data_IF_883734794255
#
_entry.id   IF_883734794255
#
_cell.length_a   1.000
_cell.length_b   1.000
_cell.length_c   1.000
_cell.angle_alpha   90.00
_cell.angle_beta   90.00
_cell.angle_gamma   90.00
#
_symmetry.space_group_name_H-M   'P 1'
#
loop_
_entity.id
_entity.type
_entity.pdbx_description
1 polymer ?
#
# COMPACT_ATOMS: atom_id res chain seq x y z
N UNK A 1 -18.35 -13.69 43.65
CA UNK A 1 -18.10 -14.04 45.17
C UNK A 1 -18.57 -15.54 45.50
N UNK A 2 -17.79 -16.38 45.38
CA UNK A 2 -17.54 -17.48 45.52
C UNK A 2 -16.47 -18.58 45.56
N UNK A 3 -14.96 -18.06 45.27
CA UNK A 3 -14.04 -18.53 45.12
C UNK A 3 -12.85 -18.55 46.60
N UNK A 4 -13.86 -18.06 47.45
CA UNK A 4 -13.33 -18.22 49.01
C UNK A 4 -14.11 -19.28 49.67
N UNK A 5 -14.83 -20.19 49.39
CA UNK A 5 -15.35 -21.15 50.35
C UNK A 5 -14.32 -22.86 50.31
N UNK A 6 -13.59 -23.39 51.17
CA UNK A 6 -12.63 -24.39 51.24
C UNK A 6 -13.85 -25.37 50.77
N UNK A 7 -13.15 -26.42 50.15
CA UNK A 7 -13.94 -27.96 49.89
C UNK A 7 -14.53 -28.13 51.04
N UNK A 8 -13.43 -28.03 52.18
CA UNK A 8 -14.13 -29.03 53.59
C UNK A 8 -15.19 -28.24 53.99
N UNK A 9 -15.24 -26.83 53.64
CA UNK A 9 -16.67 -26.09 54.21
C UNK A 9 -17.91 -26.54 53.42
N UNK A 10 -17.48 -26.99 52.59
CA UNK A 10 -18.76 -27.36 51.13
C UNK A 10 -19.03 -29.02 52.01
N UNK A 11 -18.25 -29.81 52.20
CA UNK A 11 -18.36 -31.19 52.65
C UNK A 11 -19.31 -31.48 53.67
N UNK A 12 -19.08 -30.24 54.95
CA UNK A 12 -19.31 -30.40 56.43
C UNK A 12 -21.07 -29.66 56.48
N UNK A 13 -20.90 -28.97 55.31
CA UNK A 13 -22.78 -28.35 54.96
C UNK A 13 -23.60 -29.50 53.84
N UNK A 14 -23.18 -30.79 53.64
CA UNK A 14 -23.61 -31.76 52.99
C UNK A 14 -24.59 -32.66 53.72
N UNK A 15 -25.25 -33.02 53.50
CA UNK A 15 -26.73 -34.33 54.45
C UNK A 15 -25.78 -35.49 54.35
N UNK A 16 -25.04 -35.85 53.48
CA UNK A 16 -24.09 -36.99 53.17
C UNK A 16 -22.82 -37.16 52.09
N UNK A 17 -21.69 -38.06 52.72
CA UNK A 17 -20.87 -38.34 51.90
C UNK A 17 -21.16 -38.27 50.20
N UNK A 18 -22.48 -39.07 50.13
CA UNK A 18 -22.41 -39.17 48.70
C UNK A 18 -23.48 -38.43 48.35
N UNK A 19 -23.79 -37.19 48.47
CA UNK A 19 -24.84 -35.99 48.15
C UNK A 19 -23.54 -34.93 47.88
N UNK A 20 -22.31 -34.62 48.47
CA UNK A 20 -21.51 -34.07 48.34
C UNK A 20 -20.64 -34.73 47.03
N UNK A 21 -20.27 -35.52 46.76
CA UNK A 21 -19.69 -36.40 45.79
C UNK A 21 -20.32 -35.94 44.57
N UNK A 22 -21.70 -36.15 44.66
CA UNK A 22 -22.97 -35.86 43.24
C UNK A 22 -22.66 -34.42 43.09
N UNK A 23 -22.64 -32.86 43.98
CA UNK A 23 -22.54 -31.92 43.70
C UNK A 23 -21.03 -31.63 43.25
N UNK A 24 -20.33 -32.03 43.83
CA UNK A 24 -18.61 -31.98 43.17
C UNK A 24 -18.91 -32.43 42.06
N UNK A 25 -19.39 -33.59 40.93
CA UNK A 25 -19.32 -33.98 39.81
C UNK A 25 -20.21 -33.25 39.36
N UNK A 26 -21.56 -32.79 39.45
CA UNK A 26 -22.30 -31.73 39.04
C UNK A 26 -21.95 -30.39 38.41
N UNK A 27 -20.82 -29.66 39.42
CA UNK A 27 -20.20 -28.62 39.31
C UNK A 27 -18.98 -28.81 38.56
N UNK A 28 -18.18 -29.62 38.23
CA UNK A 28 -17.36 -29.66 37.62
C UNK A 28 -17.68 -29.98 35.98
N UNK A 29 -18.63 -30.96 36.02
CA UNK A 29 -19.99 -30.60 34.47
C UNK A 29 -20.06 -29.43 34.38
N UNK A 30 -20.85 -28.22 35.09
CA UNK A 30 -20.76 -27.05 34.74
C UNK A 30 -19.66 -26.15 34.34
N UNK A 31 -18.50 -26.53 35.40
CA UNK A 31 -17.60 -25.96 34.54
C UNK A 31 -17.15 -26.25 33.51
N UNK A 32 -16.86 -27.13 33.20
CA UNK A 32 -16.43 -27.68 31.86
C UNK A 32 -17.44 -27.35 30.72
N UNK A 33 -18.20 -27.63 30.71
CA UNK A 33 -19.47 -27.13 29.63
C UNK A 33 -19.99 -25.71 29.53
N UNK A 34 -19.36 -24.79 30.51
CA UNK A 34 -19.22 -23.12 31.00
C UNK A 34 -17.77 -22.79 29.82
N UNK A 35 -16.32 -23.27 30.54
CA UNK A 35 -15.88 -23.77 29.87
C UNK A 35 -15.78 -23.77 28.11
N UNK A 36 -16.14 -24.87 27.55
CA UNK A 36 -16.85 -25.39 26.38
C UNK A 36 -17.24 -23.99 25.76
N UNK A 37 -18.41 -23.73 26.21
CA UNK A 37 -19.29 -22.73 25.59
C UNK A 37 -18.38 -21.46 25.12
N UNK A 38 -17.85 -21.16 26.38
CA UNK A 38 -16.41 -19.83 25.72
C UNK A 38 -15.98 -19.99 24.97
N UNK A 39 -15.44 -21.23 24.61
CA UNK A 39 -14.56 -21.49 23.33
C UNK A 39 -15.32 -21.39 22.32
N UNK A 40 -16.16 -21.88 22.26
CA UNK A 40 -16.99 -22.15 21.11
C UNK A 40 -17.79 -20.36 20.61
N UNK A 41 -18.07 -19.62 21.58
CA UNK A 41 -18.13 -18.18 21.41
C UNK A 41 -16.98 -17.41 20.77
N UNK A 42 -15.80 -17.75 21.47
CA UNK A 42 -14.97 -17.38 20.69
C UNK A 42 -14.21 -17.55 19.31
N UNK A 43 -14.26 -19.15 18.94
CA UNK A 43 -14.43 -19.32 17.84
C UNK A 43 -15.49 -18.85 16.88
N UNK A 44 -16.59 -19.06 17.40
CA UNK A 44 -17.51 -18.17 16.69
C UNK A 44 -17.78 -16.69 16.25
N UNK A 45 -17.16 -16.18 17.19
CA UNK A 45 -16.95 -14.52 16.89
C UNK A 45 -15.48 -14.57 15.87
N UNK A 46 -14.92 -14.95 16.44
CA UNK A 46 -13.85 -14.84 15.41
C UNK A 46 -14.35 -15.36 13.70
N UNK A 47 -15.08 -16.11 13.41
CA UNK A 47 -15.41 -16.50 12.23
C UNK A 47 -16.31 -15.48 11.75
N UNK A 48 -17.04 -15.05 12.89
CA UNK A 48 -18.49 -14.36 12.44
C UNK A 48 -17.71 -12.59 11.69
N UNK A 49 -16.43 -12.29 12.27
CA UNK A 49 -15.34 -11.16 12.49
C UNK A 49 -15.10 -11.48 10.83
N UNK A 50 -14.46 -12.69 10.54
CA UNK A 50 -13.86 -12.76 9.49
C UNK A 50 -14.83 -13.04 8.19
N UNK A 51 -16.03 -13.81 8.31
CA UNK A 51 -17.11 -13.25 7.15
C UNK A 51 -17.82 -11.74 7.29
N UNK A 52 -17.70 -10.95 8.03
CA UNK A 52 -17.97 -9.92 8.43
C UNK A 52 -16.90 -8.92 7.09
N UNK A 53 -15.43 -9.32 7.78
CA UNK A 53 -14.70 -8.81 7.01
C UNK A 53 -14.67 -8.86 5.27
N UNK A 54 -15.15 -10.16 4.98
CA UNK A 54 -15.37 -10.90 3.40
C UNK A 54 -16.44 -10.35 2.96
N UNK A 55 -17.46 -10.14 3.67
CA UNK A 55 -18.81 -8.90 3.19
C UNK A 55 -18.34 -7.75 2.90
N UNK A 56 -17.98 -7.30 3.45
CA UNK A 56 -17.78 -5.99 3.12
C UNK A 56 -16.17 -5.66 1.98
N UNK A 57 -15.91 -6.77 2.10
CA UNK A 57 -14.54 -6.80 1.10
C UNK A 57 -15.32 -6.58 -0.63
N UNK A 58 -17.03 -7.84 -0.43
CA UNK A 58 -17.52 -7.63 -1.21
C UNK A 58 -18.48 -6.21 -1.61
N UNK A 59 -18.94 -6.06 -0.90
CA UNK A 59 -19.80 -4.50 -1.28
C UNK A 59 -18.86 -3.21 -1.13
N UNK A 60 -16.87 -3.67 -0.75
CA UNK A 60 -16.08 -3.03 -1.47
C UNK A 60 -15.89 -2.30 -2.93
N UNK A 61 -15.86 -3.99 -3.44
CA UNK A 61 -15.49 -4.45 -4.05
C UNK A 61 -16.87 -3.56 -5.59
N UNK A 62 -17.83 -4.17 -5.37
CA UNK A 62 -19.37 -3.29 -5.98
C UNK A 62 -19.19 -1.76 -6.05
N UNK A 63 -18.68 -1.36 -4.99
CA UNK A 63 -19.21 0.50 -4.91
C UNK A 63 -17.60 0.97 -5.48
N UNK A 64 -16.21 -0.48 -5.45
CA UNK A 64 -15.02 0.74 -5.87
C UNK A 64 -15.34 0.66 -7.75
N UNK A 65 -16.31 -0.26 -7.80
CA UNK A 65 -16.32 -0.10 -9.30
C UNK A 65 -17.21 1.13 -10.05
N UNK A 66 -18.22 1.24 -9.34
CA UNK A 66 -18.88 2.25 -9.57
C UNK A 66 -17.91 3.85 -9.41
N UNK A 67 -16.91 4.03 -7.80
CA UNK A 67 -15.89 5.10 -8.34
C UNK A 67 -14.97 5.24 -9.23
N UNK A 68 -14.42 3.91 -9.71
CA UNK A 68 -13.77 3.96 -10.39
C UNK A 68 -14.32 3.68 -12.15
N UNK A 69 -15.50 3.91 -12.39
CA UNK A 69 -15.94 4.16 -13.70
C UNK A 69 -16.53 5.89 -13.92
N UNK A 70 -16.37 6.83 -12.49
CA UNK A 70 -16.43 7.79 -12.14
C UNK A 70 -15.12 8.43 -12.18
N UNK A 71 -14.11 7.69 -11.85
CA UNK A 71 -12.56 8.54 -11.66
C UNK A 71 -12.21 7.94 -13.40
N UNK A 72 -12.29 6.67 -13.72
CA UNK A 72 -11.91 6.88 -15.15
C UNK A 72 -12.64 8.08 -16.30
N UNK A 73 -13.79 8.44 -15.92
CA UNK A 73 -14.49 9.35 -16.54
C UNK A 73 -13.87 11.03 -16.50
N UNK A 74 -13.70 12.15 -15.33
CA UNK A 74 -12.80 12.32 -14.74
C UNK A 74 -10.96 12.57 -15.30
N UNK A 75 -10.50 11.45 -15.58
CA UNK A 75 -9.24 11.01 -16.22
C UNK A 75 -9.16 11.79 -17.24
N UNK A 76 -10.65 10.84 -18.02
CA UNK A 76 -10.65 11.09 -20.08
C UNK A 76 -10.83 12.54 -19.83
N UNK A 77 -11.96 13.46 -19.10
CA UNK A 77 -12.13 14.48 -18.90
C UNK A 77 -10.66 15.46 -19.05
N UNK A 78 -10.27 15.22 -18.05
CA UNK A 78 -8.44 15.79 -18.07
C UNK A 78 -7.80 15.76 -18.99
N UNK A 79 -7.91 14.40 -19.11
CA UNK A 79 -6.67 14.34 -20.77
C UNK A 79 -7.58 15.16 -21.96
N UNK A 80 -8.44 14.95 -22.23
CA UNK A 80 -9.31 15.94 -23.56
C UNK A 80 -9.05 17.35 -22.79
N UNK A 81 -8.86 17.58 -21.37
CA UNK A 81 -8.65 19.11 -21.52
C UNK A 81 -7.16 19.41 -21.32
N UNK A 82 -6.33 19.08 -21.34
CA UNK A 82 -4.75 18.83 -21.56
C UNK A 82 -4.61 18.69 -22.92
N UNK A 83 -5.42 17.94 -23.83
CA UNK A 83 -5.39 18.07 -24.86
C UNK A 83 -5.32 18.93 -25.78
N UNK A 84 -6.43 19.55 -25.39
CA UNK A 84 -7.18 20.76 -26.04
C UNK A 84 -5.93 21.74 -25.18
N UNK A 85 -5.50 22.32 -24.11
CA UNK A 85 -4.69 23.36 -24.01
C UNK A 85 -3.23 22.98 -24.63
N UNK A 86 -2.73 21.74 -24.86
CA UNK A 86 -2.02 21.35 -25.65
C UNK A 86 -2.07 21.90 -27.41
N UNK A 87 -3.06 21.50 -27.79
CA UNK A 87 -3.30 21.98 -28.90
C UNK A 87 -3.85 23.16 -29.32
N UNK A 88 -4.45 24.11 -28.31
CA UNK A 88 -4.09 25.80 -28.36
C UNK A 88 -3.10 26.66 -28.03
N UNK A 89 -1.69 25.65 -27.43
CA UNK A 89 -0.22 25.98 -27.21
C UNK A 89 0.29 26.13 -28.63
N UNK A 90 0.28 24.72 -28.98
CA UNK A 90 0.71 24.03 -29.90
C UNK A 90 0.23 24.76 -31.68
N UNK A 91 -1.30 25.22 -31.94
CA UNK A 91 -1.62 25.66 -32.76
C UNK A 91 -1.06 27.54 -33.41
N UNK A 92 -0.40 26.62 -34.13
CA UNK A 92 0.13 27.97 -35.40
C UNK A 92 1.94 28.29 -34.89
N UNK A 93 2.21 27.61 -33.28
CA UNK A 93 3.53 27.37 -33.13
C UNK A 93 3.89 26.16 -33.76
N UNK A 94 3.75 25.22 -34.50
CA UNK A 94 4.12 24.16 -35.44
C UNK A 94 5.83 25.21 -36.43
N UNK A 95 4.51 26.21 -37.48
CA UNK A 95 5.66 26.32 -37.83
C UNK A 95 6.89 27.43 -37.14
N UNK A 96 6.72 27.95 -35.93
CA UNK A 96 7.66 28.79 -35.42
C UNK A 96 8.81 27.63 -34.89
N UNK A 97 7.89 26.74 -34.41
CA UNK A 97 8.96 25.51 -33.92
C UNK A 97 9.86 24.54 -34.84
N UNK A 98 9.27 24.85 -36.06
CA UNK A 98 10.27 24.57 -37.36
C UNK A 98 11.16 25.26 -37.59
N UNK A 99 10.61 26.63 -37.42
CA UNK A 99 11.77 27.87 -38.14
C UNK A 99 12.89 27.74 -36.33
N UNK A 100 12.49 27.53 -35.05
CA UNK A 100 13.51 27.12 -33.29
C UNK A 100 14.37 26.52 -34.15
N UNK A 101 14.09 25.01 -34.24
CA UNK A 101 14.88 23.88 -34.57
C UNK A 101 15.72 24.32 -36.07
N UNK A 102 15.63 25.22 -36.65
CA UNK A 102 16.37 25.71 -37.47
C UNK A 102 17.66 26.97 -36.83
N UNK A 103 16.89 27.58 -36.03
CA UNK A 103 17.76 28.47 -35.43
C UNK A 103 18.21 28.29 -33.66
N UNK A 104 17.47 27.07 -32.67
CA UNK A 104 18.11 27.44 -31.50
C UNK A 104 18.83 26.02 -31.39
N UNK A 105 19.98 26.03 -31.70
CA UNK A 105 20.77 25.13 -30.79
C UNK A 105 20.58 25.18 -29.23
N UNK A 106 19.14 25.07 -28.77
CA UNK A 106 19.33 25.19 -27.18
C UNK A 106 20.41 23.95 -26.75
N UNK A 107 21.13 24.55 -25.47
CA UNK A 107 22.42 23.54 -25.34
C UNK A 107 21.20 22.48 -24.90
N UNK A 108 21.89 21.00 -24.14
CA UNK A 108 21.95 20.24 -23.38
C UNK A 108 21.57 20.94 -21.84
N UNK A 109 22.12 21.50 -21.67
CA UNK A 109 21.97 22.37 -20.01
C UNK A 109 20.34 22.93 -20.30
N UNK A 110 20.38 24.03 -21.40
CA UNK A 110 19.17 24.76 -21.32
C UNK A 110 18.07 23.79 -21.23
N UNK A 111 17.89 22.38 -22.19
CA UNK A 111 16.66 21.58 -21.89
C UNK A 111 16.12 20.78 -21.08
N UNK A 112 17.54 20.85 -19.96
CA UNK A 112 17.64 19.64 -19.11
C UNK A 112 17.22 20.56 -17.77
N UNK A 113 17.18 22.36 -18.04
CA UNK A 113 16.72 23.67 -17.20
C UNK A 113 15.61 23.65 -17.02
N UNK A 114 14.95 23.63 -18.73
CA UNK A 114 13.55 24.21 -18.50
C UNK A 114 12.64 22.71 -18.37
N UNK A 115 13.01 21.77 -19.03
CA UNK A 115 12.56 20.16 -18.16
C UNK A 115 12.56 20.49 -16.56
N UNK A 116 13.13 20.69 -15.91
CA UNK A 116 13.50 20.32 -14.57
C UNK A 116 12.31 21.51 -14.41
N UNK A 117 12.81 22.74 -14.13
CA UNK A 117 11.66 24.42 -13.96
C UNK A 117 10.37 23.86 -14.26
N UNK A 118 10.36 23.03 -15.22
CA UNK A 118 8.15 23.44 -15.80
C UNK A 118 7.85 22.37 -14.38
N UNK A 119 8.58 20.93 -13.97
CA UNK A 119 8.24 19.71 -13.31
C UNK A 119 8.77 20.08 -11.33
N UNK A 120 9.16 21.59 -11.01
CA UNK A 120 9.74 21.53 -9.79
C UNK A 120 8.78 22.10 -8.69
N UNK A 121 7.82 21.99 -9.03
CA UNK A 121 6.54 22.45 -7.99
C UNK A 121 6.66 20.97 -7.43
N UNK A 122 6.88 19.87 -7.64
CA UNK A 122 6.71 18.84 -6.84
C UNK A 122 7.28 18.98 -5.84
N UNK A 123 6.65 18.01 -4.86
CA UNK A 123 7.25 18.01 -3.47
C UNK A 123 8.86 16.84 -3.51
N UNK A 124 8.65 16.43 -4.47
CA UNK A 124 10.02 15.26 -5.08
C UNK A 124 10.35 16.16 -6.42
N UNK A 125 11.27 17.05 -6.81
CA UNK A 125 11.86 17.42 -7.79
C UNK A 125 12.54 16.05 -8.72
N UNK A 126 11.78 16.71 -10.13
CA UNK A 126 11.92 15.71 -11.22
C UNK A 126 13.70 15.08 -11.31
N UNK A 127 14.39 15.64 -11.21
CA UNK A 127 15.83 15.64 -11.56
C UNK A 127 15.99 14.54 -10.02
N UNK A 128 15.95 14.53 -9.12
CA UNK A 128 16.12 13.72 -7.70
C UNK A 128 14.79 12.61 -8.48
N UNK A 129 14.05 12.44 -8.57
CA UNK A 129 12.76 11.25 -8.45
C UNK A 129 13.63 10.77 -9.73
N UNK A 130 13.94 11.37 -11.05
CA UNK A 130 14.67 10.63 -11.86
C UNK A 130 15.73 9.46 -11.58
N UNK A 131 16.94 10.52 -10.71
CA UNK A 131 17.91 9.97 -10.09
C UNK A 131 17.24 8.85 -9.60
N UNK A 132 16.53 8.70 -8.81
CA UNK A 132 16.09 7.43 -7.87
C UNK A 132 15.74 6.52 -8.30
N UNK A 133 14.80 6.71 -9.58
CA UNK A 133 13.90 6.07 -10.75
C UNK A 133 15.23 5.25 -11.22
N UNK A 134 16.05 6.04 -11.87
CA UNK A 134 17.39 5.05 -12.96
C UNK A 134 18.53 4.18 -11.52
N UNK A 135 18.42 4.48 -10.51
CA UNK A 135 19.25 3.46 -9.47
C UNK A 135 18.32 2.63 -8.96
N UNK A 136 17.15 2.96 -8.83
CA UNK A 136 15.64 1.59 -8.47
C UNK A 136 15.63 0.81 -10.15
N UNK A 137 16.01 1.02 -11.17
CA UNK A 137 15.80 0.61 -12.61
C UNK A 137 17.22 -0.76 -12.46
N UNK A 138 18.16 0.03 -12.39
CA UNK A 138 19.48 -0.95 -12.40
C UNK A 138 19.33 -2.12 -11.22
N UNK A 139 18.64 -1.26 -10.10
CA UNK A 139 18.21 -2.60 -9.03
C UNK A 139 17.17 -3.49 -9.24
N UNK A 140 16.57 -3.44 -10.13
CA UNK A 140 14.98 -4.21 -10.02
C UNK A 140 14.34 -5.02 -11.87
N UNK A 141 15.33 -4.18 -12.60
CA UNK A 141 15.06 -3.71 -14.19
C UNK A 141 13.77 -3.99 -14.56
N UNK A 142 12.86 -2.95 -13.47
CA UNK A 142 11.90 -1.71 -13.76
C UNK A 142 12.29 -1.08 -14.54
N UNK A 143 11.50 -0.17 -15.63
CA UNK A 143 12.10 0.82 -16.29
C UNK A 143 11.97 2.14 -16.14
N UNK A 144 12.74 2.98 -15.42
CA UNK A 144 12.58 3.98 -14.37
C UNK A 144 11.10 4.40 -14.91
N UNK A 145 11.05 4.90 -16.35
CA UNK A 145 9.81 5.62 -16.53
C UNK A 145 8.46 5.13 -15.87
N UNK A 146 8.52 3.49 -15.60
CA UNK A 146 7.35 3.48 -15.41
C UNK A 146 7.18 3.13 -13.87
N UNK A 147 7.67 3.44 -12.86
CA UNK A 147 8.26 3.80 -11.61
C UNK A 147 7.72 5.29 -11.47
N UNK A 148 8.39 6.32 -12.45
CA UNK A 148 7.92 7.47 -12.18
C UNK A 148 6.38 7.86 -12.44
N UNK A 149 5.81 6.75 -13.78
CA UNK A 149 4.83 6.64 -14.00
C UNK A 149 3.34 6.46 -12.84
N UNK A 150 4.55 5.38 -12.09
CA UNK A 150 3.34 5.26 -11.04
C UNK A 150 3.63 6.39 -9.47
N UNK A 151 3.96 6.86 -9.52
CA UNK A 151 4.67 8.21 -8.67
C UNK A 151 3.43 9.13 -8.92
N UNK A 152 3.51 9.19 -10.18
CA UNK A 152 2.57 10.61 -10.93
C UNK A 152 1.30 9.83 -10.42
N UNK A 153 0.66 8.92 -11.22
CA UNK A 153 -0.31 8.17 -10.62
C UNK A 153 -0.97 8.42 -9.46
N UNK A 154 -0.40 8.13 -8.33
CA UNK A 154 -0.11 8.29 -7.12
C UNK A 154 -0.39 8.80 -6.00
N UNK A 155 0.25 9.87 -6.47
CA UNK A 155 1.04 11.22 -5.55
C UNK A 155 0.90 12.21 -6.25
N UNK A 156 1.04 12.68 -7.77
CA UNK A 156 1.36 13.48 -8.04
C UNK A 156 3.08 13.88 -7.52
N UNK A 157 4.02 12.34 -8.04
CA UNK A 157 4.95 12.49 -7.69
C UNK A 157 4.89 13.49 -5.88
N UNK A 158 4.73 12.93 -5.37
CA UNK A 158 5.02 13.39 -4.06
C UNK A 158 3.92 14.29 -3.29
N UNK A 159 3.52 15.11 -4.37
CA UNK A 159 2.60 16.27 -3.99
C UNK A 159 1.12 15.98 -3.15
N UNK A 160 0.57 14.84 -3.41
CA UNK A 160 -0.48 14.40 -2.71
C UNK A 160 -0.74 13.28 -1.59
N UNK A 161 0.11 12.93 -0.95
CA UNK A 161 1.07 12.43 0.31
C UNK A 161 -1.12 12.16 0.87
N UNK A 162 -2.10 12.59 0.70
CA UNK A 162 -3.35 12.48 1.53
C UNK A 162 -3.49 12.94 2.87
N UNK A 163 -4.54 13.52 2.84
CA UNK A 163 -5.51 13.78 3.88
C UNK A 163 -5.97 13.05 5.26
N UNK A 164 -6.22 11.80 5.13
CA UNK A 164 -6.60 11.10 5.89
C UNK A 164 -5.65 11.15 7.51
N UNK A 165 -6.46 10.26 8.11
CA UNK A 165 -6.13 9.37 9.56
C UNK A 165 -5.75 8.24 9.59
N UNK A 166 -4.77 7.43 10.27
CA UNK A 166 -4.91 6.15 10.32
C UNK A 166 -5.79 4.89 11.12
N UNK A 167 -6.20 6.00 12.32
CA UNK A 167 -7.46 5.81 13.05
C UNK A 167 -8.89 5.54 11.83
N UNK A 168 -9.01 6.39 11.42
CA UNK A 168 -10.45 6.43 10.65
C UNK A 168 -10.09 5.52 9.04
N UNK A 169 -8.78 5.76 8.40
CA UNK A 169 -9.07 5.73 6.77
C UNK A 169 -8.43 4.16 6.93
N UNK A 170 -7.43 3.67 7.69
CA UNK A 170 -7.19 2.29 7.77
C UNK A 170 -8.05 1.20 7.95
N UNK A 171 -7.49 0.38 7.54
CA UNK A 171 -8.33 -1.82 8.05
C UNK A 171 -7.73 -1.68 9.26
N UNK A 172 -8.38 -1.60 10.62
CA UNK A 172 -8.57 -1.48 11.65
C UNK A 172 -7.64 -2.78 12.13
N UNK A 173 -7.88 -3.91 11.96
CA UNK A 173 -7.34 -5.46 12.73
C UNK A 173 -6.30 -5.33 11.96
N UNK A 174 -6.35 -5.14 10.60
CA UNK A 174 -4.84 -5.46 8.99
C UNK A 174 -3.99 -4.30 9.29
N UNK A 175 -4.33 -2.98 9.23
CA UNK A 175 -2.96 -1.87 8.72
C UNK A 175 -2.87 -1.23 10.19
N UNK A 176 -3.37 -1.29 10.92
CA UNK A 176 -3.56 0.23 11.93
C UNK A 176 -2.33 -0.87 13.35
N UNK A 177 -2.84 -1.83 13.35
CA UNK A 177 -1.48 -2.50 14.51
C UNK A 177 0.05 -2.53 13.36
N UNK A 178 -0.20 -2.60 12.12
CA UNK A 178 1.22 -2.75 11.35
C UNK A 178 1.62 -0.96 11.38
N UNK A 179 0.68 -0.48 11.16
CA UNK A 179 1.50 1.32 10.86
C UNK A 179 1.69 1.84 12.10
N UNK A 180 1.02 1.39 13.38
CA UNK A 180 1.73 2.09 14.48
C UNK A 180 2.48 1.14 15.07
N UNK A 181 3.07 -0.29 14.65
CA UNK A 181 4.54 -0.54 14.95
C UNK A 181 5.81 0.38 13.88
N UNK A 182 5.19 0.39 12.67
CA UNK A 182 6.41 0.63 11.46
C UNK A 182 6.41 2.33 11.76
N UNK A 183 5.15 3.40 12.07
CA UNK A 183 6.00 4.62 12.58
C UNK A 183 6.77 4.88 14.14
N UNK A 184 6.45 3.83 14.99
CA UNK A 184 7.10 3.57 16.26
C UNK A 184 8.50 3.29 15.94
N UNK A 185 8.78 2.83 15.16
CA UNK A 185 10.35 2.05 14.81
C UNK A 185 11.11 3.21 14.03
N UNK A 186 10.35 3.48 12.95
CA UNK A 186 10.68 4.90 12.11
C UNK A 186 10.83 6.33 13.25
N UNK A 187 10.68 6.20 14.53
CA UNK A 187 10.37 7.65 15.25
C UNK A 187 9.24 8.54 15.33
N UNK A 188 8.37 8.09 14.54
CA UNK A 188 7.43 8.90 14.28
C UNK A 188 5.41 9.18 15.17
N UNK A 189 5.33 10.02 15.07
CA UNK A 189 3.88 10.20 15.81
C UNK A 189 3.04 9.47 14.68
N UNK A 190 2.19 8.30 14.61
CA UNK A 190 1.38 8.25 14.04
C UNK A 190 0.00 8.96 13.80
N UNK A 191 -0.35 10.00 14.59
CA UNK A 191 -0.84 10.93 14.78
C UNK A 191 -0.86 11.90 13.32
N UNK A 192 0.24 12.19 13.49
CA UNK A 192 0.98 13.40 12.02
C UNK A 192 1.40 12.89 10.71
N UNK A 193 1.15 11.60 10.75
CA UNK A 193 1.82 10.77 9.63
C UNK A 193 0.43 11.09 8.67
N UNK A 194 0.78 11.64 7.77
CA UNK A 194 0.01 11.44 5.99
C UNK A 194 -0.34 10.26 5.31
N UNK A 195 -1.43 9.94 5.21
CA UNK A 195 -2.00 8.46 4.63
C UNK A 195 -3.19 9.28 4.07
N UNK A 196 -3.84 8.08 2.53
CA UNK A 196 -4.56 8.09 1.77
C UNK A 196 -5.82 8.21 2.81
N UNK A 197 -6.56 8.76 2.34
CA UNK A 197 -8.95 8.88 2.84
C UNK A 197 -8.97 7.56 1.95
N UNK A 198 -9.77 6.50 2.99
CA UNK A 198 -10.68 5.95 2.89
C UNK A 198 -11.81 6.68 1.62
N UNK A 199 -11.81 5.43 0.49
CA UNK A 199 -13.32 6.21 0.03
C UNK A 199 -14.43 5.70 0.58
N UNK A 200 -15.87 6.37 -0.25
CA UNK A 200 -16.93 5.58 0.71
C UNK A 200 -17.40 4.15 0.88
N UNK A 201 -16.48 3.33 0.12
CA UNK A 201 -16.46 1.84 0.26
C UNK A 201 -14.69 1.54 0.89
N UNK A 202 -15.00 0.59 1.76
CA UNK A 202 -13.38 -0.16 2.15
C UNK A 202 -12.61 1.05 2.88
N UNK A 203 -10.82 0.51 2.74
CA UNK A 203 -10.22 1.22 3.54
C UNK A 203 -9.46 1.97 2.60
N UNK A 204 -8.68 3.23 2.94
CA UNK A 204 -7.72 4.00 2.78
C UNK A 204 -6.32 3.68 3.29
N UNK A 205 -5.71 4.41 3.67
CA UNK A 205 -4.50 4.33 5.03
C UNK A 205 -3.00 4.21 3.83
N UNK A 206 -3.21 4.21 2.65
CA UNK A 206 -1.96 4.21 2.13
C UNK A 206 -0.64 5.49 2.13
N UNK A 207 0.88 4.62 2.43
CA UNK A 207 1.63 5.86 2.70
C UNK A 207 2.57 6.12 1.70
N UNK A 208 2.84 7.67 2.25
CA UNK A 208 4.37 8.08 0.90
C UNK A 208 4.04 8.05 -0.15
N UNK A 209 4.86 8.68 -1.23
CA UNK A 209 4.59 8.92 -2.61
C UNK A 209 3.92 7.45 -3.59
N UNK A 210 4.74 6.67 -2.97
CA UNK A 210 3.80 5.32 -3.97
C UNK A 210 2.86 4.80 -3.04
N UNK A 211 2.52 5.32 -2.11
CA UNK A 211 1.10 5.10 -1.72
C UNK A 211 1.12 3.22 -1.21
N UNK A 212 1.71 3.21 -0.73
CA UNK A 212 2.21 1.51 -0.11
C UNK A 212 1.22 1.85 0.90
N UNK A 213 -0.14 0.32 1.24
CA UNK A 213 -0.47 -0.37 2.20
C UNK A 213 0.52 -0.80 3.01
N UNK A 214 0.76 0.02 4.66
CA UNK A 214 1.16 -0.80 6.08
C UNK A 214 1.61 -2.39 6.15
N UNK A 215 0.44 -3.15 5.53
CA UNK A 215 0.44 -4.83 5.49
C UNK A 215 1.26 -5.08 4.07
N UNK A 216 1.51 -4.29 3.01
CA UNK A 216 2.38 -4.63 2.12
C UNK A 216 3.84 -3.82 1.94
N UNK A 217 3.70 -2.61 2.93
CA UNK A 217 4.68 -2.40 2.92
C UNK A 217 5.70 -3.04 4.14
N UNK A 218 5.01 -4.22 5.11
CA UNK A 218 6.16 -5.03 6.12
C UNK A 218 7.44 -5.71 4.82
N UNK A 219 6.93 -6.40 3.54
CA UNK A 219 7.54 -7.36 3.13
C UNK A 219 8.54 -6.34 2.40
N UNK A 220 8.37 -5.04 2.03
CA UNK A 220 10.01 -4.25 1.66
C UNK A 220 10.61 -3.79 2.42
N UNK A 221 10.12 -3.21 4.11
CA UNK A 221 11.05 -2.67 4.66
C UNK A 221 11.53 -3.55 6.35
N UNK A 222 11.06 -4.43 6.13
CA UNK A 222 11.97 -5.67 6.63
C UNK A 222 11.29 -5.94 7.98
N UNK A 223 10.11 -5.38 8.49
CA UNK A 223 9.15 -5.90 9.69
C UNK A 223 8.45 -7.19 9.09
N UNK A 224 8.76 -8.18 10.34
CA UNK A 224 8.14 -9.83 10.58
C UNK A 224 7.45 -10.04 11.35
N UNK A 225 6.44 -10.24 11.10
CA UNK A 225 5.38 -11.17 12.29
C UNK A 225 6.54 -11.93 13.23
N UNK A 226 6.65 -12.08 14.18
CA UNK A 226 7.60 -13.35 14.97
C UNK A 226 7.33 -14.11 15.64
N UNK A 227 5.82 -14.67 14.92
CA UNK A 227 5.24 -16.19 15.25
C UNK A 227 5.54 -16.76 13.97
N UNK A 228 5.62 -15.75 13.15
CA UNK A 228 5.57 -16.47 11.51
C UNK A 228 7.15 -16.51 11.07
N UNK A 229 7.87 -15.89 11.80
CA UNK A 229 9.33 -15.44 11.21
C UNK A 229 9.21 -14.72 9.50
N UNK A 230 7.68 -14.40 9.30
CA UNK A 230 7.71 -13.65 7.81
C UNK A 230 6.79 -12.33 8.15
N UNK A 231 6.48 -11.95 6.43
CA UNK A 231 5.53 -10.69 6.71
C UNK A 231 4.10 -11.14 5.86
N UNK A 232 4.29 -11.89 5.14
CA UNK A 232 2.79 -12.71 4.68
C UNK A 232 2.07 -13.70 5.37
N UNK A 233 0.82 -14.35 5.19
CA UNK A 233 -0.40 -14.34 6.41
C UNK A 233 0.32 -16.15 5.79
N UNK A 234 0.46 -16.94 6.51
CA UNK A 234 0.48 -18.48 5.84
C UNK A 234 -0.80 -18.92 5.81
N UNK A 235 -1.22 -19.74 5.46
CA UNK A 235 -2.32 -20.38 4.80
C UNK A 235 -3.50 -20.78 5.88
N UNK A 236 -4.65 -20.06 5.86
CA UNK A 236 -5.00 -20.64 6.88
C UNK A 236 -4.76 -19.53 8.19
N UNK A 237 -4.26 -18.96 8.57
CA UNK A 237 -3.89 -17.71 9.15
C UNK A 237 -5.12 -16.46 9.20
N UNK A 238 -5.78 -16.59 10.70
CA UNK A 238 -7.23 -15.65 11.02
C UNK A 238 -5.87 -13.80 10.86
N UNK A 239 -6.56 -12.90 11.49
CA UNK A 239 -6.77 -11.55 11.39
C UNK A 239 -5.66 -10.88 12.70
N UNK A 240 -5.35 -12.28 13.31
CA UNK A 240 -4.00 -11.92 14.23
C UNK A 240 -3.18 -12.20 14.33
N UNK A 241 -2.44 -12.95 12.65
CA UNK A 241 -1.46 -12.36 12.15
C UNK A 241 -1.01 -11.08 12.14
N UNK A 242 -1.96 -9.74 11.76
CA UNK A 242 -1.94 -8.57 11.26
C UNK A 242 -1.50 -7.82 12.67
N UNK A 243 -2.35 -8.16 14.03
CA UNK A 243 -2.32 -7.91 15.11
C UNK A 243 -1.05 -8.00 15.65
N UNK A 244 0.30 -8.93 15.30
CA UNK A 244 1.60 -8.91 15.60
C UNK A 244 1.80 -10.45 16.50
N UNK A 245 3.04 -9.74 17.39
CA UNK A 245 4.13 -9.01 17.21
C UNK A 245 4.67 -8.56 16.19
N UNK A 246 5.26 -7.57 15.99
CA UNK A 246 5.63 -7.43 14.89
C UNK A 246 7.63 -7.07 15.53
N UNK A 247 8.80 -7.24 14.53
CA UNK A 247 9.70 -7.02 14.59
C UNK A 247 10.66 -6.25 13.56
N UNK A 248 10.99 -5.25 13.14
CA UNK A 248 12.56 -4.65 12.17
C UNK A 248 13.35 -5.83 12.57
N UNK A 249 13.34 -6.05 11.21
CA UNK A 249 15.17 -6.73 10.88
C UNK A 249 15.87 -6.28 9.97
N UNK A 250 17.21 -5.84 10.01
CA UNK A 250 17.79 -5.06 9.19
C UNK A 250 18.00 -5.67 7.86
N UNK A 251 18.45 -7.42 7.89
CA UNK A 251 18.38 -8.11 7.07
C UNK A 251 17.26 -8.59 6.08
N UNK A 252 16.43 -8.49 6.52
CA UNK A 252 14.77 -8.65 5.73
C UNK A 252 14.51 -7.04 5.01
N UNK A 253 14.73 -6.36 5.35
CA UNK A 253 14.51 -4.65 4.74
C UNK A 253 15.39 -5.37 3.26
N UNK A 254 14.61 -5.07 2.74
CA UNK A 254 14.71 -5.65 0.77
C UNK A 254 15.07 -3.68 0.55
N UNK A 255 14.02 -2.84 1.03
CA UNK A 255 14.71 -1.60 0.39
C UNK A 255 15.90 -0.93 1.04
N UNK A 256 16.05 -0.78 2.37
CA UNK A 256 17.52 -0.64 2.78
C UNK A 256 18.90 -1.09 1.92
N UNK A 257 18.50 -2.90 2.03
CA UNK A 257 19.62 -2.99 1.32
C UNK A 257 20.11 -2.55 -0.49
N UNK A 258 19.12 -2.36 -1.15
CA UNK A 258 19.45 -1.42 -2.62
C UNK A 258 19.53 -0.17 -2.25
N UNK A 259 18.88 0.49 -1.23
CA UNK A 259 19.38 1.71 -1.24
C UNK A 259 20.57 2.49 -0.61
N UNK A 260 20.92 1.40 -0.31
CA UNK A 260 22.33 1.47 1.05
C UNK A 260 22.51 2.30 2.32
N UNK A 261 21.03 1.98 2.92
CA UNK A 261 20.84 2.89 3.96
C UNK A 261 20.74 1.88 5.36
N UNK A 262 21.55 3.41 6.30
CA UNK A 262 21.79 2.86 7.68
C UNK A 262 20.56 2.39 8.57
N UNK A 263 19.51 2.68 7.99
CA UNK A 263 18.09 3.07 9.30
C UNK A 263 16.86 2.52 8.57
N UNK A 264 16.66 1.85 9.23
CA UNK A 264 14.91 1.16 8.41
C UNK A 264 14.56 2.19 7.49
N UNK A 265 14.02 1.46 6.38
CA UNK A 265 13.60 1.98 5.71
C UNK A 265 11.98 2.88 5.31
N UNK A 266 11.87 4.41 5.36
CA UNK A 266 10.75 4.82 5.16
C UNK A 266 9.93 4.94 4.28
N UNK A 267 8.69 4.66 3.86
CA UNK A 267 7.65 4.98 3.26
C UNK A 267 7.50 6.46 2.58
N UNK A 268 7.66 7.33 3.74
CA UNK A 268 7.67 8.79 3.30
C UNK A 268 9.10 9.20 2.62
N UNK A 269 10.13 8.72 3.06
CA UNK A 269 11.31 9.24 2.28
C UNK A 269 10.76 8.67 0.75
N UNK A 270 11.69 9.56 -0.54
CA UNK A 270 11.35 9.47 -1.69
C UNK A 270 12.24 8.58 -2.30
N UNK A 271 13.50 8.72 -1.69
CA UNK A 271 14.63 7.23 -2.45
C UNK A 271 13.85 5.62 -2.14
N UNK A 272 13.80 5.72 -0.74
CA UNK A 272 13.04 4.51 -0.10
C UNK A 272 12.05 4.07 -1.00
N UNK A 273 10.76 5.06 -0.95
CA UNK A 273 9.60 4.83 -1.21
C UNK A 273 9.92 4.51 -3.01
N UNK A 274 11.24 5.25 -3.94
CA UNK A 274 10.67 5.10 -5.04
C UNK A 274 11.18 3.64 -5.45
N UNK A 275 12.25 3.08 -4.75
CA UNK A 275 13.22 1.64 -4.55
C UNK A 275 12.07 0.54 -4.76
N UNK A 276 10.67 0.95 -3.51
CA UNK A 276 10.42 -0.09 -3.12
C UNK A 276 9.26 0.13 -4.12
N UNK A 277 8.71 1.13 -5.01
CA UNK A 277 7.25 1.05 -6.09
C UNK A 277 7.97 0.15 -6.62
N UNK A 278 9.33 0.89 -7.46
CA UNK A 278 10.25 -0.37 -8.51
C UNK A 278 9.93 -1.67 -8.19
N UNK A 279 10.31 -2.44 -6.91
CA UNK A 279 10.31 -3.45 -6.53
C UNK A 279 9.47 -3.84 -6.52
N UNK A 280 8.55 -3.76 -6.08
CA UNK A 280 6.74 -4.26 -6.22
C UNK A 280 6.22 -4.20 -7.90
N UNK A 281 6.63 -3.29 -8.35
CA UNK A 281 6.46 -3.51 -9.67
C UNK A 281 7.06 -4.54 -10.55
N UNK A 282 8.74 -5.08 -10.12
CA UNK A 282 9.30 -5.92 -10.49
C UNK A 282 8.71 -7.00 -10.17
N UNK A 283 8.10 -7.19 -8.84
CA UNK A 283 7.37 -8.75 -8.68
C UNK A 283 6.22 -8.87 -8.76
N UNK A 284 5.81 -7.65 -9.61
CA UNK A 284 4.51 -7.75 -10.48
C UNK A 284 4.55 -8.46 -11.86
N UNK A 285 5.61 -8.32 -11.91
CA UNK A 285 6.27 -8.48 -13.80
C UNK A 285 6.79 -7.40 -14.62
N UNK A 286 6.75 -6.39 -14.26
CA UNK A 286 7.41 -5.14 -14.77
C UNK A 286 8.35 -5.12 -15.17
N UNK A 287 9.66 -6.17 -14.39
CA UNK A 287 11.05 -6.14 -15.02
C UNK A 287 11.21 -6.91 -16.51
N UNK A 288 9.97 -7.74 -17.10
CA UNK A 288 10.05 -8.50 -18.61
C UNK A 288 10.04 -7.49 -19.11
N UNK A 289 9.59 -5.86 -19.02
CA UNK A 289 10.22 -4.64 -20.13
C UNK A 289 9.28 -4.53 -21.05
N UNK A 290 8.21 -5.15 -20.76
CA UNK A 290 7.19 -5.33 -22.08
C UNK A 290 5.82 -4.06 -21.67
N UNK A 291 5.46 -3.41 -22.58
CA UNK A 291 4.30 -2.90 -22.40
C UNK A 291 3.09 -3.61 -21.90
N UNK A 292 2.61 -4.81 -22.14
CA UNK A 292 1.86 -5.87 -21.80
C UNK A 292 2.41 -5.75 -20.23
N UNK A 293 3.63 -6.46 -19.92
CA UNK A 293 4.16 -6.78 -18.34
C UNK A 293 3.64 -5.80 -17.69
N UNK A 294 4.29 -4.57 -18.21
CA UNK A 294 4.36 -3.42 -16.97
C UNK A 294 2.93 -2.81 -17.09
N UNK A 295 2.18 -2.93 -17.85
CA UNK A 295 0.38 -2.62 -17.53
C UNK A 295 0.17 -3.50 -16.56
N UNK A 296 0.37 -4.27 -17.23
CA UNK A 296 -0.48 -5.97 -16.29
C UNK A 296 -0.02 -5.36 -14.84
N UNK A 297 1.63 -5.20 -14.43
CA UNK A 297 1.91 -4.84 -13.12
C UNK A 297 1.80 -3.97 -12.54
N UNK A 298 1.42 -2.97 -13.24
CA UNK A 298 0.19 -1.64 -12.81
C UNK A 298 -1.06 -2.02 -12.38
N UNK A 299 -1.64 -2.74 -12.82
CA UNK A 299 -2.81 -3.11 -12.37
C UNK A 299 -2.68 -3.98 -11.44
N UNK A 300 -1.81 -5.03 -11.04
CA UNK A 300 -1.84 -5.80 -9.81
C UNK A 300 -1.50 -4.79 -8.40
N UNK A 301 -0.49 -3.76 -8.82
CA UNK A 301 -0.18 -2.38 -8.02
C UNK A 301 -1.31 -1.64 -7.27
N UNK A 302 -2.36 -1.44 -8.16
CA UNK A 302 -3.63 -1.08 -7.68
C UNK A 302 -4.72 -1.96 -7.25
N UNK A 303 -4.86 -3.00 -8.01
CA UNK A 303 -5.87 -3.82 -7.55
C UNK A 303 -5.86 -4.79 -6.72
N UNK A 304 -4.27 -5.37 -7.15
CA UNK A 304 -3.95 -6.45 -6.45
C UNK A 304 -3.91 -7.49 -7.50
N UNK A 305 -3.46 -8.80 -6.98
CA UNK A 305 -3.75 -9.98 -8.21
C UNK A 305 -4.98 -10.56 -8.50
N UNK A 306 -5.69 -10.97 -7.74
CA UNK A 306 -7.26 -11.45 -8.05
C UNK A 306 -7.89 -10.01 -9.22
N UNK A 307 -8.07 -9.01 -8.84
CA UNK A 307 -8.57 -7.93 -9.44
C UNK A 307 -7.88 -7.44 -10.86
N UNK A 308 -6.47 -7.75 -11.48
CA UNK A 308 -5.84 -6.90 -12.21
C UNK A 308 -6.05 -7.30 -13.35
N UNK A 309 -7.12 -8.25 -13.99
CA UNK A 309 -7.85 -8.54 -14.99
C UNK A 309 -9.17 -8.15 -15.00
N UNK A 310 -9.66 -7.32 -13.84
CA UNK A 310 -10.88 -6.89 -14.02
C UNK A 310 -10.83 -5.65 -15.03
N UNK A 311 -11.67 -5.24 -16.47
CA UNK A 311 -11.72 -4.53 -17.15
C UNK A 311 -12.09 -2.73 -16.56
N UNK A 312 -12.66 -2.55 -15.93
CA UNK A 312 -13.14 -1.62 -14.94
C UNK A 312 -11.27 -0.97 -13.91
N UNK A 313 -10.99 -1.57 -14.21
CA UNK A 313 -9.70 -1.06 -13.63
C UNK A 313 -8.60 -0.83 -14.53
N UNK A 314 -8.99 -0.70 -15.67
CA UNK A 314 -8.24 -0.15 -17.02
C UNK A 314 -7.67 1.06 -16.97
N UNK A 315 -8.17 1.41 -16.52
CA UNK A 315 -7.98 3.35 -16.43
C UNK A 315 -6.51 3.51 -15.62
N UNK A 316 -6.93 3.08 -14.57
CA UNK A 316 -5.31 3.35 -13.85
C UNK A 316 -4.03 2.32 -14.73
N UNK A 317 -3.90 0.88 -14.95
CA UNK A 317 -3.13 0.66 -16.00
C UNK A 317 -2.74 1.78 -17.43
N UNK A 318 -4.05 2.36 -17.63
CA UNK A 318 -3.67 2.93 -18.81
C UNK A 318 -3.27 4.35 -18.76
N UNK A 319 -3.39 4.94 -17.98
CA UNK A 319 -2.81 6.32 -16.82
C UNK A 319 -1.30 6.08 -16.86
N UNK A 320 -1.08 4.60 -15.71
CA UNK A 320 0.38 4.71 -15.63
C UNK A 320 1.44 4.45 -16.85
N UNK A 321 0.93 3.71 -18.05
CA UNK A 321 1.06 3.30 -19.09
C UNK A 321 1.23 5.08 -20.06
N UNK A 322 0.53 5.74 -20.18
CA UNK A 322 0.55 7.13 -20.63
C UNK A 322 1.54 8.06 -19.82
N UNK A 323 1.54 8.42 -18.25
CA UNK A 323 2.68 8.89 -17.77
C UNK A 323 4.08 8.27 -17.78
N UNK A 324 4.78 6.72 -18.36
CA UNK A 324 5.51 6.41 -18.24
C UNK A 324 6.00 6.98 -19.74
N UNK A 325 5.07 6.67 -20.76
CA UNK A 325 5.39 7.26 -22.25
C UNK A 325 5.89 8.50 -22.03
N UNK A 326 5.36 9.47 -21.33
CA UNK A 326 5.87 11.10 -20.92
C UNK A 326 7.30 11.12 -20.84
N UNK A 327 7.69 10.31 -19.66
CA UNK A 327 8.67 10.27 -18.68
C UNK A 327 9.87 10.01 -19.68
N UNK A 328 9.43 8.70 -20.59
CA UNK A 328 10.17 7.94 -21.22
C UNK A 328 10.97 9.17 -22.55
N UNK A 329 10.03 9.87 -22.99
CA UNK A 329 10.37 11.22 -23.79
C UNK A 329 11.47 12.26 -23.57
N UNK A 330 10.95 12.50 -22.51
CA UNK A 330 11.71 13.25 -21.22
C UNK A 330 13.24 12.55 -21.32
N UNK A 331 13.21 11.32 -20.72
CA UNK A 331 14.41 10.53 -20.60
C UNK A 331 15.23 10.57 -21.93
N UNK A 332 15.13 10.15 -22.89
CA UNK A 332 15.40 9.92 -24.05
C UNK A 332 15.93 11.34 -24.40
N UNK A 333 15.31 12.25 -24.56
CA UNK A 333 15.51 13.87 -24.86
C UNK A 333 16.67 13.82 -23.78
N UNK A 334 17.23 13.65 -22.21
CA UNK A 334 17.86 13.98 -21.73
C UNK A 334 19.16 12.80 -21.80
N UNK A 335 18.96 11.69 -22.91
CA UNK A 335 19.96 10.96 -22.89
C UNK A 335 20.68 11.21 -24.46
N UNK A 336 19.95 11.55 -25.62
CA UNK A 336 20.65 12.46 -26.50
C UNK A 336 21.40 13.63 -26.69
N UNK A 337 21.40 14.06 -25.07
CA UNK A 337 22.67 15.20 -24.90
C UNK A 337 23.53 15.25 -24.28
#
# INVERSE_FOLDING_TARGET
MLDGYSVVSIALGSRGVSEFFRDLDAFASIKNSLANSFSQIQQTSASTEAEKETLQARLAEQEQLRTVAQLAKQQVQAQEKEKQQLLTQTKGIEANYQKLIATSQKTAAQIRSELFTLRDSAAIPFGTALTYAQAAERATGTRAAITLGVLKQETNLGENLGSGTWRIDMAPNRDQPVFEYITKVLGFDPDTMPVSKKPSYGWGGAMGPGQFIPSTWVCYGGFINTKTNGCTPPSGAGISFWQGPWRYVANKDRVRKLTGGSSPSNPWNAKDAIMATAMLMADNGAAAQTPQAERLAALRYFAGWTHAKNPAYSFYGDGVMEFAAAFQRDIDQLAGL
#
